data_IF_001694257721
#
_entry.id   IF_001694257721
#
_cell.length_a   1.000
_cell.length_b   1.000
_cell.length_c   1.000
_cell.angle_alpha   90.00
_cell.angle_beta   90.00
_cell.angle_gamma   90.00
#
_symmetry.space_group_name_H-M   'P 1'
#
loop_
_entity.id
_entity.type
_entity.pdbx_description
1 polymer ?
#
# COMPACT_ATOMS: atom_id res chain seq x y z
N UNK A 1 10.15 37.41 -44.89
CA UNK A 1 11.12 37.27 -44.56
C UNK A 1 11.75 35.81 -43.98
N UNK A 2 12.11 35.15 -45.18
CA UNK A 2 12.56 33.50 -45.02
C UNK A 2 14.24 33.55 -44.45
N UNK A 3 14.00 33.07 -43.45
CA UNK A 3 15.63 32.96 -43.09
C UNK A 3 16.55 31.82 -43.91
N UNK A 4 17.83 32.27 -44.39
CA UNK A 4 18.69 31.19 -45.39
C UNK A 4 18.93 29.98 -44.34
N UNK A 5 18.99 28.97 -44.60
CA UNK A 5 20.05 27.84 -44.39
C UNK A 5 21.21 27.84 -44.69
N UNK A 6 21.91 28.17 -43.91
CA UNK A 6 23.69 28.04 -43.75
C UNK A 6 24.10 27.11 -44.57
N UNK A 7 24.72 26.71 -45.24
CA UNK A 7 25.80 25.40 -45.93
C UNK A 7 26.89 25.75 -44.89
N UNK A 8 26.80 23.86 -44.62
CA UNK A 8 27.79 23.82 -43.73
C UNK A 8 27.62 23.54 -42.00
N UNK A 9 26.11 23.74 -41.75
CA UNK A 9 26.30 22.99 -40.08
C UNK A 9 25.63 21.64 -40.27
N UNK A 10 26.86 21.21 -39.62
CA UNK A 10 26.92 19.69 -39.47
C UNK A 10 25.54 19.23 -38.81
N UNK A 11 24.37 18.49 -39.49
CA UNK A 11 23.20 18.30 -38.80
C UNK A 11 23.04 17.72 -37.34
N UNK A 12 22.45 17.82 -36.22
CA UNK A 12 22.61 17.65 -34.98
C UNK A 12 22.53 16.14 -35.04
N UNK A 13 23.56 14.82 -34.40
CA UNK A 13 23.69 13.99 -34.23
C UNK A 13 22.92 13.09 -33.03
N UNK A 14 21.97 12.55 -33.83
CA UNK A 14 21.67 12.08 -32.61
C UNK A 14 22.65 10.92 -31.34
N UNK A 15 23.49 11.79 -30.54
CA UNK A 15 24.00 10.46 -29.51
C UNK A 15 23.31 9.35 -29.44
N UNK A 16 23.91 8.26 -29.42
CA UNK A 16 23.02 7.19 -28.80
C UNK A 16 22.89 7.22 -27.57
N UNK A 17 21.79 7.51 -26.86
CA UNK A 17 21.48 7.14 -25.61
C UNK A 17 22.06 5.91 -25.41
N UNK A 18 22.39 5.76 -24.14
CA UNK A 18 23.12 4.84 -23.08
C UNK A 18 22.52 3.28 -23.41
N UNK A 19 22.87 2.17 -23.83
CA UNK A 19 22.00 1.35 -24.35
C UNK A 19 20.89 1.18 -23.26
N UNK A 20 19.99 1.09 -23.29
CA UNK A 20 19.01 0.26 -22.08
C UNK A 20 19.22 -1.07 -22.01
N UNK A 21 19.77 -0.96 -20.93
CA UNK A 21 20.85 -2.42 -20.23
C UNK A 21 18.52 -3.61 -20.46
N UNK A 22 19.01 -4.53 -20.51
CA UNK A 22 17.90 -5.25 -21.29
C UNK A 22 16.78 -5.09 -20.05
N UNK A 23 15.27 -5.32 -21.34
CA UNK A 23 13.97 -5.50 -21.07
C UNK A 23 13.60 -6.63 -20.08
N UNK A 24 14.86 -7.38 -19.00
CA UNK A 24 14.75 -8.19 -17.83
C UNK A 24 15.26 -7.99 -16.82
N UNK A 25 15.74 -6.72 -16.69
CA UNK A 25 16.64 -6.60 -14.97
C UNK A 25 15.18 -5.63 -14.41
N UNK A 26 14.74 -6.23 -13.22
CA UNK A 26 14.48 -5.86 -12.28
C UNK A 26 14.84 -3.99 -12.00
N UNK A 27 14.44 -3.22 -12.23
CA UNK A 27 15.20 -1.83 -11.55
C UNK A 27 15.66 -2.04 -10.55
N UNK A 28 17.01 -1.74 -10.57
CA UNK A 28 18.03 -2.17 -9.48
C UNK A 28 17.30 -1.56 -8.15
N UNK A 29 16.75 -2.71 -7.37
CA UNK A 29 15.97 -2.36 -5.62
C UNK A 29 17.59 -1.13 -5.34
N UNK A 30 16.80 0.21 -5.06
CA UNK A 30 17.94 0.34 -3.71
C UNK A 30 18.09 -0.31 -2.37
N UNK A 31 19.41 -0.17 -2.48
CA UNK A 31 20.07 -1.65 -1.30
C UNK A 31 19.27 -1.04 0.48
N UNK A 32 18.73 -0.89 1.33
CA UNK A 32 18.58 -0.83 2.70
C UNK A 32 20.19 -0.18 3.24
N UNK A 33 20.40 0.94 3.26
CA UNK A 33 22.38 0.66 4.48
C UNK A 33 21.41 0.32 5.60
N UNK A 34 22.80 -0.37 6.09
CA UNK A 34 22.83 -0.53 6.99
C UNK A 34 22.31 0.22 8.45
N UNK A 35 21.83 0.46 8.90
CA UNK A 35 21.25 1.30 9.98
C UNK A 35 20.17 2.47 10.08
N UNK A 36 19.61 1.73 8.95
CA UNK A 36 18.06 2.51 8.07
C UNK A 36 17.47 2.44 9.48
N UNK A 37 16.27 3.38 10.37
CA UNK A 37 15.10 3.33 10.68
C UNK A 37 14.60 1.99 10.65
N UNK A 38 14.02 1.21 11.32
CA UNK A 38 13.14 -0.34 11.38
C UNK A 38 12.01 0.90 10.73
N UNK A 39 11.13 0.20 10.34
CA UNK A 39 9.73 0.09 9.78
C UNK A 39 8.84 -0.84 10.81
N UNK A 40 7.87 -0.39 11.57
CA UNK A 40 7.45 -0.30 12.45
C UNK A 40 5.40 -0.20 11.50
N UNK A 41 4.67 -1.09 11.17
CA UNK A 41 3.53 -1.77 11.08
C UNK A 41 2.66 -1.18 11.88
N UNK A 42 2.10 -0.21 11.96
CA UNK A 42 1.07 0.02 12.86
C UNK A 42 -0.34 -0.29 12.96
N UNK A 43 -0.77 -1.86 13.62
CA UNK A 43 -2.04 -2.59 13.14
C UNK A 43 -3.18 -2.12 14.40
N UNK A 44 -4.54 -1.61 13.39
CA UNK A 44 -5.56 -1.22 13.75
C UNK A 44 -5.90 -1.99 14.72
N UNK A 45 -5.63 -2.83 15.48
CA UNK A 45 -6.36 -3.95 16.52
C UNK A 45 -5.59 -4.36 17.22
N UNK A 46 -6.50 -5.35 18.31
CA UNK A 46 -5.32 -6.11 19.17
C UNK A 46 -4.97 -7.29 18.47
N UNK A 47 -3.70 -7.81 18.79
CA UNK A 47 -3.27 -9.11 18.29
C UNK A 47 -3.61 -10.11 18.97
N UNK A 48 -4.14 -11.15 17.49
CA UNK A 48 -5.14 -11.99 18.17
C UNK A 48 -5.37 -13.09 16.76
N UNK A 49 -6.04 -14.10 16.30
CA UNK A 49 -6.51 -14.92 15.28
C UNK A 49 -6.55 -14.09 14.20
N UNK A 50 -7.30 -13.28 14.21
CA UNK A 50 -8.07 -12.45 13.40
C UNK A 50 -7.18 -11.64 12.73
N UNK A 51 -6.23 -10.67 13.05
CA UNK A 51 -4.97 -9.96 12.86
C UNK A 51 -3.74 -10.24 12.92
N UNK A 52 -3.53 -11.70 13.25
CA UNK A 52 -1.86 -12.13 13.33
C UNK A 52 -1.60 -12.33 12.19
N UNK A 53 -2.26 -13.31 11.32
CA UNK A 53 -1.98 -14.18 9.70
C UNK A 53 -2.29 -13.13 8.89
N UNK A 54 -3.08 -11.95 8.67
CA UNK A 54 -2.52 -11.24 7.68
C UNK A 54 -1.90 -10.58 8.04
N UNK A 55 -1.34 -9.86 9.29
CA UNK A 55 0.11 -9.06 9.43
C UNK A 55 1.20 -9.91 9.20
N UNK A 56 1.55 -11.04 9.68
CA UNK A 56 2.63 -11.74 9.25
C UNK A 56 2.67 -12.29 8.13
N UNK A 57 1.84 -12.25 6.98
CA UNK A 57 1.76 -12.35 5.50
C UNK A 57 2.36 -11.29 5.20
N UNK A 58 1.79 -9.74 5.39
CA UNK A 58 2.14 -8.67 5.05
C UNK A 58 3.36 -8.60 5.11
N UNK A 59 4.22 -8.72 6.78
CA UNK A 59 5.41 -8.71 6.64
C UNK A 59 6.56 -9.08 6.11
N UNK A 60 6.07 -10.89 5.59
CA UNK A 60 6.74 -11.84 4.59
C UNK A 60 6.74 -11.11 3.59
N UNK A 61 5.94 -10.57 2.84
CA UNK A 61 5.35 -9.69 2.00
C UNK A 61 6.78 -8.51 1.66
N UNK A 62 6.77 -7.94 2.35
CA UNK A 62 7.61 -6.22 2.31
C UNK A 62 8.85 -6.76 2.80
N UNK A 63 9.47 -8.02 3.29
CA UNK A 63 10.73 -8.39 3.35
C UNK A 63 11.13 -8.80 2.07
N UNK A 64 10.02 -9.56 1.53
CA UNK A 64 10.50 -10.15 0.04
C UNK A 64 10.50 -8.98 -0.93
N UNK A 65 9.73 -7.88 -0.91
CA UNK A 65 9.84 -6.67 -1.55
C UNK A 65 11.00 -5.76 -1.58
N UNK A 66 11.43 -6.01 -0.53
CA UNK A 66 13.23 -4.92 -0.03
C UNK A 66 13.91 -6.31 0.74
N UNK A 67 14.87 -6.22 0.40
CA UNK A 67 15.76 -6.82 1.19
C UNK A 67 16.33 -6.39 1.83
N UNK A 68 16.85 -6.58 3.10
CA UNK A 68 17.68 -6.03 4.26
C UNK A 68 16.38 -5.18 5.01
N UNK A 69 14.92 -4.95 4.64
CA UNK A 69 13.99 -4.30 5.28
C UNK A 69 14.14 -4.49 6.75
N UNK A 70 14.60 -4.10 7.95
CA UNK A 70 14.26 -4.42 9.24
C UNK A 70 12.45 -4.16 9.91
N UNK A 71 11.35 -5.19 9.81
CA UNK A 71 10.27 -5.12 9.48
C UNK A 71 9.34 -5.72 10.96
N UNK A 72 8.66 -4.68 11.95
CA UNK A 72 8.29 -5.62 12.51
C UNK A 72 6.67 -5.05 12.86
N UNK A 73 5.67 -5.43 13.23
CA UNK A 73 4.08 -4.69 13.82
C UNK A 73 3.78 -4.45 15.14
N UNK A 74 3.22 -3.37 15.41
CA UNK A 74 2.77 -3.19 16.62
C UNK A 74 1.83 -3.23 16.82
N UNK A 75 0.38 -3.56 17.96
CA UNK A 75 -0.70 -3.43 18.18
C UNK A 75 -1.19 -2.37 19.09
N UNK A 76 -2.18 -2.54 18.74
CA UNK A 76 -3.20 -1.97 20.02
C UNK A 76 -3.36 -2.32 21.19
N UNK A 77 -3.05 -3.60 21.50
CA UNK A 77 -2.53 -4.52 22.69
C UNK A 77 -2.88 -6.07 22.03
N UNK A 78 -2.95 -6.81 22.95
CA UNK A 78 -2.64 -8.13 23.06
C UNK A 78 -1.87 -8.92 23.83
N UNK A 79 -1.82 -10.25 23.98
CA UNK A 79 -0.61 -11.29 24.64
C UNK A 79 0.19 -11.46 23.82
N UNK A 80 1.95 -11.03 24.54
CA UNK A 80 2.96 -10.95 23.77
C UNK A 80 2.84 -10.34 22.63
N UNK A 81 2.32 -8.85 22.56
CA UNK A 81 1.89 -8.20 21.00
C UNK A 81 2.97 -6.89 21.48
N UNK A 82 4.08 -6.09 20.98
CA UNK A 82 4.19 -4.72 21.51
C UNK A 82 3.59 -3.62 21.14
N UNK A 83 3.43 -2.73 21.56
CA UNK A 83 2.51 -1.33 21.07
C UNK A 83 3.42 -0.61 20.46
N UNK A 84 3.19 -0.01 19.77
CA UNK A 84 3.94 1.54 19.08
C UNK A 84 5.05 2.15 19.95
N UNK A 85 4.50 2.27 21.11
CA UNK A 85 5.37 2.75 22.30
C UNK A 85 6.58 1.97 22.55
N UNK A 86 6.18 0.57 23.09
CA UNK A 86 7.21 -0.33 23.71
C UNK A 86 7.88 -0.37 22.80
N UNK A 87 8.25 -0.53 21.03
CA UNK A 87 9.20 -0.40 19.97
C UNK A 87 10.01 0.57 19.94
N UNK A 88 9.21 2.15 20.07
CA UNK A 88 9.74 3.41 20.46
C UNK A 88 10.92 3.46 21.42
N UNK A 89 10.12 2.93 22.59
CA UNK A 89 11.32 2.83 23.66
C UNK A 89 12.52 2.06 23.62
N UNK A 90 12.05 0.69 23.36
CA UNK A 90 12.96 -0.05 22.75
C UNK A 90 14.23 0.35 21.69
N UNK A 91 13.81 1.04 20.90
CA UNK A 91 14.66 1.32 20.16
C UNK A 91 15.63 2.93 20.71
N UNK A 92 14.78 3.46 21.50
CA UNK A 92 15.76 4.32 22.32
C UNK A 92 16.68 3.75 23.58
N UNK A 93 16.11 2.90 24.14
CA UNK A 93 17.26 2.58 25.08
C UNK A 93 18.37 1.91 24.17
N UNK A 94 18.35 1.07 23.06
CA UNK A 94 19.25 0.23 22.37
C UNK A 94 19.87 1.38 21.70
N UNK A 95 19.54 2.83 21.73
CA UNK A 95 20.18 3.55 21.05
C UNK A 95 20.59 3.62 19.33
N UNK A 96 19.43 2.69 19.00
CA UNK A 96 18.98 2.73 17.72
C UNK A 96 17.82 3.97 16.94
N UNK A 97 18.45 3.96 15.69
CA UNK A 97 17.57 5.43 15.27
C UNK A 97 15.67 5.25 15.63
N UNK A 98 15.03 6.15 15.43
CA UNK A 98 14.40 5.97 15.85
C UNK A 98 12.90 5.95 14.49
N UNK A 99 12.26 4.78 14.73
CA UNK A 99 11.65 3.91 13.91
C UNK A 99 10.84 4.84 13.23
N UNK A 100 10.13 4.58 11.83
CA UNK A 100 9.25 4.99 11.02
C UNK A 100 7.82 3.84 11.15
N UNK A 101 7.15 4.80 11.46
CA UNK A 101 5.51 4.17 11.37
C UNK A 101 4.92 4.42 10.72
N UNK A 102 4.42 3.10 10.24
CA UNK A 102 3.63 3.16 8.77
C UNK A 102 2.04 2.91 9.97
N UNK A 103 1.15 3.20 9.22
CA UNK A 103 -0.34 3.15 9.77
C UNK A 103 -1.20 1.89 8.84
N UNK A 104 -1.43 0.89 9.30
CA UNK A 104 -2.14 -0.21 8.36
C UNK A 104 -3.33 -0.04 8.46
N UNK A 105 -3.69 1.33 7.39
CA UNK A 105 -4.99 1.98 6.93
C UNK A 105 -4.91 1.77 5.83
N UNK A 106 -6.41 2.38 5.11
CA UNK A 106 -6.44 2.86 3.62
C UNK A 106 -6.73 3.96 3.88
N UNK A 107 -7.10 4.83 4.48
CA UNK A 107 -7.83 6.16 4.86
C UNK A 107 -7.75 6.64 6.37
N UNK A 108 -8.31 7.51 6.67
CA UNK A 108 -8.75 8.38 7.98
C UNK A 108 -9.26 7.18 8.51
N UNK A 109 -8.99 6.65 9.98
CA UNK A 109 -9.27 6.15 11.34
C UNK A 109 -8.70 6.49 12.20
N UNK A 110 -9.93 6.36 13.65
CA UNK A 110 -9.95 6.66 15.18
C UNK A 110 -8.77 6.60 15.17
N UNK A 111 -7.75 5.55 15.00
CA UNK A 111 -6.59 5.48 15.91
C UNK A 111 -5.42 6.05 15.56
N UNK A 112 -5.34 6.93 14.32
CA UNK A 112 -4.21 7.82 13.58
C UNK A 112 -3.87 9.28 14.95
N UNK A 113 -5.09 9.53 15.27
CA UNK A 113 -4.83 10.88 16.41
C UNK A 113 -3.97 10.49 17.57
N UNK A 114 -3.96 8.75 18.07
CA UNK A 114 -3.22 8.07 18.94
C UNK A 114 -2.03 8.33 18.49
N UNK A 115 -1.49 7.31 17.66
CA UNK A 115 -0.31 7.36 16.47
C UNK A 115 0.10 9.39 17.07
N UNK A 116 -0.47 9.97 16.47
CA UNK A 116 -0.02 11.34 15.61
C UNK A 116 0.63 11.95 17.47
N UNK A 117 -0.15 11.60 18.25
CA UNK A 117 -0.02 12.08 19.66
C UNK A 117 1.07 11.59 19.84
N UNK A 118 1.46 10.23 20.07
CA UNK A 118 2.79 9.60 20.11
C UNK A 118 4.05 10.00 20.01
N UNK A 119 3.79 10.27 18.30
CA UNK A 119 5.04 10.85 17.60
C UNK A 119 5.50 12.50 18.20
N UNK A 120 4.26 12.95 18.53
CA UNK A 120 4.26 13.76 18.72
C UNK A 120 5.67 14.60 19.61
N UNK A 121 5.52 13.39 21.38
CA UNK A 121 5.91 13.00 22.31
C UNK A 121 7.65 12.87 22.17
N UNK A 122 7.06 11.47 21.05
CA UNK A 122 8.65 10.83 21.07
C UNK A 122 9.85 10.99 20.29
N UNK A 123 9.32 11.86 19.12
CA UNK A 123 9.92 12.41 18.11
C UNK A 123 10.06 11.55 16.73
N UNK A 124 9.08 10.27 16.77
CA UNK A 124 8.84 9.43 15.68
C UNK A 124 8.26 9.71 14.49
N UNK A 125 8.90 9.77 13.67
CA UNK A 125 8.19 9.91 12.14
C UNK A 125 6.98 8.91 12.00
N UNK A 126 5.66 9.22 12.05
CA UNK A 126 4.57 9.07 11.39
C UNK A 126 4.03 9.04 10.26
N UNK A 127 4.31 8.02 9.27
CA UNK A 127 3.45 8.28 7.47
C UNK A 127 1.76 8.48 7.68
N UNK A 128 1.56 8.83 6.79
CA UNK A 128 -0.19 8.88 6.02
C UNK A 128 -0.16 7.84 5.58
N UNK A 129 -1.99 7.46 5.76
CA UNK A 129 -2.69 6.38 6.24
C UNK A 129 -1.79 6.15 4.24
N UNK A 130 -2.53 4.65 4.01
CA UNK A 130 -1.76 4.05 2.81
C UNK A 130 -2.63 4.68 2.03
N UNK A 131 -3.52 4.86 1.86
CA UNK A 131 -4.56 5.67 0.40
C UNK A 131 -4.31 6.82 0.52
N UNK A 132 -5.02 7.50 -0.49
CA UNK A 132 -5.46 7.07 -2.11
C UNK A 132 -4.41 6.79 -2.49
N UNK A 133 -4.36 5.41 -3.39
CA UNK A 133 -3.28 4.65 -4.40
C UNK A 133 -3.88 4.13 -4.90
N UNK A 134 -3.18 4.03 -6.37
CA UNK A 134 -3.65 2.79 -7.65
C UNK A 134 -3.08 1.50 -7.11
N UNK A 135 -2.17 1.31 -6.06
CA UNK A 135 -2.22 -0.46 -5.50
C UNK A 135 -3.23 -1.16 -4.56
N UNK A 136 -4.09 -0.27 -4.07
CA UNK A 136 -5.14 -0.60 -3.15
C UNK A 136 -6.73 -0.49 -4.01
N UNK A 137 -6.86 0.03 -4.93
CA UNK A 137 -7.74 -0.05 -6.08
C UNK A 137 -7.86 -0.93 -6.78
N UNK A 138 -6.54 -1.74 -7.09
CA UNK A 138 -5.86 -3.06 -7.68
C UNK A 138 -6.18 -3.83 -6.85
N UNK A 139 -5.84 -3.81 -5.44
CA UNK A 139 -6.27 -5.33 -4.35
C UNK A 139 -7.81 -5.46 -4.91
N UNK A 140 -8.23 -4.05 -4.69
CA UNK A 140 -10.16 -4.57 -4.64
C UNK A 140 -10.73 -4.56 -6.01
N UNK A 141 -9.97 -4.35 -7.00
CA UNK A 141 -10.06 -5.23 -7.99
C UNK A 141 -9.74 -6.86 -8.07
N UNK A 142 -8.85 -7.39 -7.51
CA UNK A 142 -8.61 -8.17 -7.72
C UNK A 142 -9.45 -8.79 -6.61
N UNK A 143 -9.77 -8.58 -4.87
CA UNK A 143 -10.96 -9.18 -4.48
C UNK A 143 -12.38 -9.49 -5.30
N UNK A 144 -12.59 -8.30 -5.80
CA UNK A 144 -14.00 -8.74 -6.68
C UNK A 144 -13.66 -9.57 -7.87
N UNK A 145 -12.68 -9.40 -8.83
CA UNK A 145 -12.18 -10.89 -9.46
C UNK A 145 -12.54 -12.65 -8.52
N UNK A 146 -12.11 -12.31 -7.56
CA UNK A 146 -12.14 -13.56 -6.60
C UNK A 146 -13.30 -14.18 -6.46
N UNK A 147 -14.23 -12.76 -6.00
CA UNK A 147 -15.55 -12.99 -5.40
C UNK A 147 -16.67 -13.36 -6.94
N UNK A 148 -15.93 -13.73 -8.03
CA UNK A 148 -16.98 -13.10 -9.71
C UNK A 148 -17.83 -12.09 -9.94
N UNK A 149 -17.08 -11.37 -9.21
CA UNK A 149 -17.78 -9.58 -9.31
C UNK A 149 -17.01 -8.70 -10.30
N UNK A 150 -16.12 -8.96 -10.91
CA UNK A 150 -15.22 -8.50 -11.71
C UNK A 150 -14.46 -9.51 -12.68
N UNK A 151 -14.49 -8.60 -13.90
CA UNK A 151 -13.34 -9.65 -14.55
C UNK A 151 -11.98 -9.43 -14.40
N UNK A 152 -10.87 -10.63 -14.74
CA UNK A 152 -9.80 -10.80 -13.87
C UNK A 152 -8.82 -9.98 -15.25
N UNK A 153 -9.01 -10.01 -16.37
CA UNK A 153 -8.18 -9.48 -17.34
C UNK A 153 -9.41 -8.73 -18.85
N UNK A 154 -9.53 -7.76 -18.92
CA UNK A 154 -9.59 -6.81 -20.04
C UNK A 154 -9.66 -7.09 -21.78
N UNK A 155 -8.07 -8.00 -21.70
CA UNK A 155 -8.42 -8.30 -23.18
C UNK A 155 -8.44 -9.36 -23.66
N UNK A 156 -9.87 -9.75 -23.06
CA UNK A 156 -10.15 -11.21 -23.72
C UNK A 156 -11.91 -10.60 -25.08
N UNK A 157 -11.46 -10.40 -25.74
CA UNK A 157 -12.57 -9.95 -26.55
C UNK A 157 -14.00 -10.74 -26.83
N UNK A 158 -14.09 -12.20 -26.01
CA UNK A 158 -14.71 -12.71 -25.76
C UNK A 158 -16.13 -12.48 -24.32
N UNK A 159 -17.12 -11.41 -25.23
CA UNK A 159 -17.69 -10.90 -23.61
C UNK A 159 -19.15 -11.89 -22.83
N UNK A 160 -18.37 -12.55 -21.83
CA UNK A 160 -19.27 -12.93 -20.96
C UNK A 160 -19.41 -11.40 -19.93
N UNK A 161 -20.66 -10.58 -19.80
CA UNK A 161 -21.11 -9.79 -19.00
C UNK A 161 -20.46 -9.74 -17.56
N UNK A 162 -19.64 -8.35 -17.19
CA UNK A 162 -19.35 -8.36 -15.84
C UNK A 162 -20.31 -8.32 -14.55
N UNK A 163 -20.37 -9.51 -13.48
CA UNK A 163 -21.21 -9.85 -13.02
C UNK A 163 -22.29 -8.74 -12.19
N UNK A 164 -20.95 -7.81 -11.41
CA UNK A 164 -21.73 -6.13 -11.00
C UNK A 164 -21.42 -5.03 -12.37
N UNK A 165 -22.40 -4.46 -12.14
CA UNK A 165 -22.55 -3.16 -12.82
C UNK A 165 -22.76 -1.69 -12.39
N UNK A 166 -22.39 -2.03 -10.77
CA UNK A 166 -21.87 -0.99 -10.18
C UNK A 166 -21.35 -1.21 -9.23
N UNK A 167 -20.75 -0.43 -8.09
CA UNK A 167 -19.87 -1.29 -6.79
C UNK A 167 -19.67 0.11 -5.47
N UNK A 168 -20.49 -0.25 -4.81
CA UNK A 168 -20.22 0.38 -3.79
C UNK A 168 -18.98 0.00 -2.89
N UNK A 169 -18.06 1.13 -2.73
CA UNK A 169 -16.43 0.50 -2.00
C UNK A 169 -17.01 1.26 -0.37
N UNK A 170 -16.67 0.56 0.20
CA UNK A 170 -17.14 0.29 1.92
C UNK A 170 -15.62 0.35 2.76
N UNK A 171 -16.03 1.59 3.29
CA UNK A 171 -14.55 1.52 4.46
C UNK A 171 -15.30 1.62 5.60
N UNK A 172 -13.92 1.81 6.71
CA UNK A 172 -14.72 1.72 8.07
C UNK A 172 -13.74 3.73 8.27
N UNK A 173 -14.01 4.35 9.57
CA UNK A 173 -13.81 5.85 9.53
C UNK A 173 -14.75 6.62 9.60
N UNK A 174 -15.74 6.15 9.51
CA UNK A 174 -16.62 7.42 9.49
C UNK A 174 -16.54 8.31 7.78
N UNK A 175 -17.70 9.22 8.10
CA UNK A 175 -18.01 9.86 6.69
C UNK A 175 -16.69 10.43 5.81
N UNK A 176 -15.52 10.56 7.04
CA UNK A 176 -14.56 11.60 6.27
C UNK A 176 -13.81 10.38 5.76
N UNK A 177 -13.87 9.16 5.91
CA UNK A 177 -13.14 7.83 5.25
C UNK A 177 -13.91 7.74 4.63
N UNK A 178 -15.17 7.69 4.66
CA UNK A 178 -15.76 7.35 2.80
C UNK A 178 -15.65 8.25 2.18
N UNK A 179 -15.67 9.82 2.04
CA UNK A 179 -15.20 11.07 1.54
C UNK A 179 -13.67 10.41 1.18
N UNK A 180 -12.93 10.71 1.50
CA UNK A 180 -11.32 10.55 1.20
C UNK A 180 -11.21 9.71 0.39
N UNK A 181 -12.25 7.66 0.58
CA UNK A 181 -12.39 6.88 0.09
C UNK A 181 -12.68 6.91 -1.80
N UNK A 182 -13.33 8.47 -1.75
CA UNK A 182 -14.32 8.41 -3.16
C UNK A 182 -12.94 8.80 -4.76
N UNK A 183 -11.27 8.95 -3.76
CA UNK A 183 -10.50 8.92 -5.17
C UNK A 183 -9.82 7.27 -4.96
N UNK A 184 -9.58 6.67 -4.41
CA UNK A 184 -9.12 5.54 -4.54
C UNK A 184 -10.45 4.84 -5.47
N UNK A 185 -12.13 4.89 -5.09
CA UNK A 185 -13.10 4.69 -6.00
C UNK A 185 -13.02 4.97 -7.14
N UNK A 186 -12.67 6.37 -7.56
CA UNK A 186 -12.79 6.54 -9.24
C UNK A 186 -11.04 5.95 -9.60
N UNK A 187 -10.46 5.64 -9.11
CA UNK A 187 -9.11 4.37 -9.19
C UNK A 187 -9.87 3.43 -10.04
N UNK A 188 -10.68 2.88 -9.09
CA UNK A 188 -10.96 1.54 -8.72
C UNK A 188 -12.39 1.70 -9.86
N UNK A 189 -13.11 2.77 -10.60
CA UNK A 189 -13.71 2.52 -11.64
C UNK A 189 -13.55 2.65 -13.09
N UNK A 190 -12.24 3.51 -13.20
CA UNK A 190 -11.23 3.46 -14.53
C UNK A 190 -11.05 2.00 -14.60
N UNK A 191 -10.65 1.22 -13.83
CA UNK A 191 -10.10 -0.12 -14.16
C UNK A 191 -11.22 -1.11 -14.55
N UNK A 192 -12.23 -0.87 -13.32
CA UNK A 192 -13.97 -1.71 -13.79
C UNK A 192 -15.03 -1.00 -15.08
N UNK A 193 -14.31 -0.04 -15.24
CA UNK A 193 -15.46 1.07 -16.40
C UNK A 193 -17.15 1.08 -15.65
N UNK A 194 -17.30 0.86 -14.54
CA UNK A 194 -18.20 0.51 -13.70
C UNK A 194 -18.74 1.75 -12.60
N UNK A 195 -19.53 2.12 -12.68
CA UNK A 195 -19.73 3.25 -11.16
C UNK A 195 -19.36 3.17 -9.89
N UNK A 196 -18.70 3.79 -9.02
CA UNK A 196 -18.27 3.38 -8.08
C UNK A 196 -18.45 4.56 -7.03
N UNK A 197 -19.28 3.88 -5.98
CA UNK A 197 -20.15 4.77 -4.89
C UNK A 197 -19.11 4.50 -3.59
N UNK A 198 -18.42 5.86 -2.68
CA UNK A 198 -17.94 4.94 -1.48
C UNK A 198 -19.53 5.26 -0.26
N UNK A 199 -19.08 4.07 0.76
CA UNK A 199 -19.46 4.15 1.68
C UNK A 199 -18.68 4.09 3.11
N UNK A 200 -19.25 4.40 4.33
CA UNK A 200 -18.94 4.29 5.34
C UNK A 200 -20.06 2.89 6.32
N UNK A 201 -19.21 1.66 6.54
CA UNK A 201 -19.29 0.35 7.07
C UNK A 201 -20.29 1.25 8.38
N UNK A 202 -19.28 1.77 9.34
CA UNK A 202 -19.60 2.23 10.90
C UNK A 202 -20.70 2.92 10.65
N UNK A 203 -21.52 3.75 10.13
CA UNK A 203 -22.04 4.52 9.73
C UNK A 203 -23.16 4.09 9.83
N UNK A 204 -24.50 4.26 10.02
CA UNK A 204 -25.74 3.66 9.34
C UNK A 204 -26.67 3.86 8.67
N UNK A 205 -26.81 2.89 7.65
CA UNK A 205 -27.69 3.42 6.59
C UNK A 205 -26.88 3.96 5.46
N UNK A 206 -25.90 3.75 5.63
CA UNK A 206 -24.36 5.00 4.45
C UNK A 206 -24.28 3.63 3.54
N UNK A 207 -24.31 2.26 3.63
CA UNK A 207 -23.92 1.43 2.95
C UNK A 207 -25.52 1.22 2.08
N UNK A 208 -26.31 0.97 2.50
CA UNK A 208 -27.77 1.30 2.05
C UNK A 208 -28.36 2.17 1.17
N UNK A 209 -27.63 3.56 1.26
CA UNK A 209 -27.89 4.94 0.69
C UNK A 209 -27.07 4.65 -0.69
N UNK A 210 -25.58 4.76 -0.38
CA UNK A 210 -25.18 4.16 -1.59
C UNK A 210 -25.42 3.18 -2.58
N UNK A 211 -26.12 1.74 -2.23
CA UNK A 211 -26.49 1.10 -2.81
C UNK A 211 -28.21 1.46 -3.67
N UNK A 212 -28.63 2.32 -3.34
CA UNK A 212 -29.99 2.89 -3.69
C UNK A 212 -29.68 3.82 -4.47
N UNK A 213 -28.25 4.51 -4.14
CA UNK A 213 -27.65 5.63 -5.46
C UNK A 213 -27.39 4.91 -6.95
N UNK A 214 -26.68 3.89 -6.93
CA UNK A 214 -26.14 2.94 -7.73
C UNK A 214 -27.50 2.57 -8.62
N UNK A 215 -28.90 2.09 -7.98
CA UNK A 215 -29.87 1.72 -8.53
C UNK A 215 -30.36 2.65 -8.93
N UNK A 216 -30.60 3.85 -8.60
CA UNK A 216 -31.21 5.07 -8.90
C UNK A 216 -30.45 5.29 -10.32
N UNK A 217 -29.75 5.31 -10.46
CA UNK A 217 -28.23 5.49 -11.34
C UNK A 217 -28.35 4.69 -12.43
N UNK A 218 -29.30 3.63 -12.78
CA UNK A 218 -29.02 2.27 -13.61
C UNK A 218 -28.39 1.38 -13.50
N UNK A 219 -27.83 0.65 -12.02
CA UNK A 219 -26.96 -0.18 -11.60
C UNK A 219 -27.95 -1.16 -11.52
N UNK A 220 -28.19 -2.38 -11.86
CA UNK A 220 -29.44 -3.85 -11.83
C UNK A 220 -28.67 -4.32 -10.38
N UNK A 221 -27.23 -4.50 -10.55
CA UNK A 221 -26.62 -5.68 -9.88
C UNK A 221 -25.75 -5.24 -9.35
N UNK A 222 -25.56 -3.66 -7.98
CA UNK A 222 -24.66 -3.32 -7.23
C UNK A 222 -23.65 -4.49 -6.48
N UNK A 223 -22.44 -4.43 -6.39
CA UNK A 223 -21.49 -5.18 -5.61
C UNK A 223 -20.80 -4.25 -4.52
N UNK A 224 -20.51 -4.99 -2.97
CA UNK A 224 -20.25 -4.61 -2.01
C UNK A 224 -18.49 -5.12 -2.42
N UNK A 225 -17.89 -3.87 -1.99
CA UNK A 225 -15.88 -4.18 -2.61
C UNK A 225 -14.98 -3.07 -1.17
N UNK A 226 -15.30 -4.44 -0.01
CA UNK A 226 -14.27 -4.01 1.19
C UNK A 226 -12.77 -2.89 0.43
N UNK A 227 -13.00 -1.94 0.51
CA UNK A 227 -11.69 -0.91 1.16
C UNK A 227 -10.86 -1.18 2.43
N UNK A 228 -10.89 -1.87 2.89
CA UNK A 228 -10.30 -2.34 4.38
C UNK A 228 -8.71 -3.49 4.22
N UNK A 229 -8.18 -3.54 4.52
CA UNK A 229 -7.37 -4.36 4.54
C UNK A 229 -7.15 -5.84 5.88
N UNK A 230 -8.49 -5.72 6.52
CA UNK A 230 -8.94 -6.82 7.80
C UNK A 230 -8.83 -6.76 9.09
N UNK A 231 -7.65 -6.45 9.93
CA UNK A 231 -7.71 -5.64 10.95
C UNK A 231 -8.48 -4.48 11.49
N UNK A 232 -8.47 -3.54 11.13
CA UNK A 232 -9.19 -2.36 10.89
C UNK A 232 -10.82 -2.83 10.61
N UNK A 233 -11.30 -3.90 10.47
CA UNK A 233 -12.95 -3.49 10.27
C UNK A 233 -13.23 -4.88 10.66
N UNK A 234 -14.52 -5.36 11.09
CA UNK A 234 -15.59 -5.90 12.00
C UNK A 234 -16.17 -6.69 11.01
N UNK A 235 -15.52 -8.31 10.86
CA UNK A 235 -16.14 -8.92 9.74
C UNK A 235 -17.44 -9.09 10.15
N UNK A 236 -18.17 -8.99 11.26
CA UNK A 236 -20.11 -8.76 11.42
C UNK A 236 -20.62 -8.01 10.49
N UNK A 237 -19.98 -6.35 10.52
CA UNK A 237 -20.20 -5.17 9.83
C UNK A 237 -20.67 -5.38 8.63
N UNK A 238 -19.31 -6.08 7.62
CA UNK A 238 -19.30 -6.45 6.55
C UNK A 238 -20.41 -7.63 6.02
N UNK A 239 -20.50 -8.39 7.15
CA UNK A 239 -21.42 -9.65 7.13
C UNK A 239 -22.71 -8.98 6.90
N UNK A 240 -23.30 -7.87 7.62
CA UNK A 240 -24.81 -7.26 7.32
C UNK A 240 -25.21 -6.24 6.73
N UNK A 241 -23.79 -5.44 6.09
CA UNK A 241 -24.15 -4.94 5.38
C UNK A 241 -24.24 -5.58 3.77
N UNK A 242 -23.87 -7.02 3.52
CA UNK A 242 -24.14 -7.88 2.83
C UNK A 242 -25.54 -8.09 2.58
N UNK A 243 -26.32 -8.81 3.71
CA UNK A 243 -27.24 -9.30 4.04
C UNK A 243 -28.22 -7.88 3.95
N UNK A 244 -28.35 -7.14 4.33
CA UNK A 244 -29.49 -6.01 4.45
C UNK A 244 -29.67 -5.06 3.22
N UNK A 245 -28.43 -5.24 2.09
CA UNK A 245 -28.59 -4.36 0.61
C UNK A 245 -28.46 -5.64 -0.11
N UNK A 246 -28.93 -6.86 0.26
CA UNK A 246 -29.09 -8.26 -0.64
C UNK A 246 -27.85 -8.28 -1.56
N UNK A 247 -26.84 -7.41 -1.41
CA UNK A 247 -25.84 -7.30 -2.74
C UNK A 247 -24.68 -8.27 -2.24
N UNK A 248 -24.32 -9.16 -3.42
CA UNK A 248 -23.01 -10.03 -3.20
C UNK A 248 -21.59 -9.11 -2.78
N UNK A 249 -20.84 -9.58 -1.98
CA UNK A 249 -19.27 -8.67 -1.38
C UNK A 249 -18.73 -9.38 -1.60
N UNK A 250 -17.18 -8.65 -1.88
CA UNK A 250 -15.66 -9.14 -2.15
C UNK A 250 -15.35 -9.41 -0.66
N UNK A 251 -14.35 -10.23 -0.64
CA UNK A 251 -13.64 -10.26 1.26
C UNK A 251 -12.95 -8.92 1.27
N UNK A 252 -12.19 -8.41 2.37
CA UNK A 252 -11.49 -7.57 2.62
C UNK A 252 -10.08 -7.58 2.02
N UNK A 253 -9.23 -6.85 1.42
CA UNK A 253 -8.19 -6.74 0.82
C UNK A 253 -6.81 -7.63 1.41
N UNK A 254 -6.85 -7.81 2.69
CA UNK A 254 -5.65 -8.93 3.39
C UNK A 254 -4.42 -8.67 2.68
N UNK A 255 -3.54 -9.49 2.80
CA UNK A 255 -2.10 -9.59 3.08
C UNK A 255 -2.16 -9.62 0.82
N UNK A 256 -2.80 -9.21 0.77
CA UNK A 256 -2.11 -9.03 -1.03
C UNK A 256 -0.66 -8.34 -1.07
N UNK A 257 0.04 -8.58 -2.33
CA UNK A 257 1.59 -7.65 -2.66
C UNK A 257 1.41 -6.57 -2.55
N UNK A 258 0.34 -6.07 -3.53
CA UNK A 258 -0.08 -4.93 -3.46
C UNK A 258 0.25 -4.01 -2.54
N UNK A 259 -0.26 -4.84 -1.76
CA UNK A 259 -0.27 -4.03 -0.28
C UNK A 259 0.95 -3.56 0.56
N UNK A 260 1.73 -4.96 0.36
CA UNK A 260 2.79 -4.90 0.70
C UNK A 260 4.18 -3.99 -0.20
N UNK A 261 4.08 -4.18 -1.57
CA UNK A 261 4.61 -3.26 -1.98
C UNK A 261 4.92 -1.68 -1.75
N UNK A 262 3.05 -1.29 -1.39
CA UNK A 262 2.81 0.26 -1.18
C UNK A 262 3.44 0.48 -0.03
N UNK A 263 3.50 -0.62 1.04
CA UNK A 263 3.90 -0.38 2.54
C UNK A 263 5.39 -0.34 2.70
N UNK A 264 5.92 -0.78 2.01
CA UNK A 264 7.57 -0.85 1.20
C UNK A 264 7.68 0.33 0.99
N UNK A 265 7.28 0.86 -0.42
CA UNK A 265 7.37 1.99 -1.14
C UNK A 265 7.57 3.44 -0.22
N UNK A 266 6.25 3.54 0.47
CA UNK A 266 5.65 4.48 1.57
C UNK A 266 6.95 4.73 2.63
N UNK A 267 7.90 3.61 3.09
CA UNK A 267 8.61 3.43 3.98
C UNK A 267 10.23 3.86 3.52
N UNK A 268 10.41 3.60 2.09
CA UNK A 268 11.82 3.92 1.33
C UNK A 268 11.77 5.12 1.04
N UNK A 269 10.12 5.87 0.32
CA UNK A 269 10.20 7.66 0.50
C UNK A 269 10.52 8.63 1.73
N UNK A 270 9.86 7.84 2.64
CA UNK A 270 10.33 8.35 4.37
C UNK A 270 11.51 8.14 4.66
N UNK A 271 12.54 7.47 3.80
CA UNK A 271 14.17 7.21 4.42
C UNK A 271 14.81 8.68 3.64
N UNK A 272 15.95 9.38 4.46
CA UNK A 272 16.86 10.27 3.97
C UNK A 272 17.20 9.78 3.14
N UNK A 273 17.45 10.69 2.09
CA UNK A 273 18.45 10.72 0.82
C UNK A 273 19.44 10.48 1.45
N UNK A 274 20.22 9.40 1.27
CA UNK A 274 21.82 8.87 1.35
C UNK A 274 22.65 10.36 1.17
N UNK A 275 23.35 10.33 2.45
CA UNK A 275 24.80 11.45 1.98
C UNK A 275 25.53 11.12 0.90
N UNK A 276 26.72 11.96 0.37
CA UNK A 276 27.69 11.52 -0.61
C UNK A 276 28.46 11.02 0.22
N UNK A 277 28.63 11.42 1.67
CA UNK A 277 29.62 10.25 2.21
C UNK A 277 28.73 9.41 2.50
N UNK A 278 27.97 8.51 3.03
CA UNK A 278 27.48 7.69 2.72
C UNK A 278 27.25 6.57 1.90
N UNK A 279 27.24 7.01 0.83
CA UNK A 279 27.55 6.01 -0.44
C UNK A 279 29.03 5.73 -0.85
N UNK A 280 29.80 6.71 -0.58
CA UNK A 280 31.05 6.71 -0.58
C UNK A 280 31.54 5.58 -0.22
N UNK A 281 31.27 5.18 1.50
CA UNK A 281 31.34 4.38 2.27
C UNK A 281 30.85 2.99 2.00
N UNK A 282 29.20 3.32 0.91
CA UNK A 282 28.99 2.06 1.06
C UNK A 282 29.70 1.06 -0.48
N UNK A 283 30.17 2.31 -1.42
CA UNK A 283 30.59 1.76 -2.42
C UNK A 283 32.00 1.31 -2.29
N UNK A 284 32.95 1.35 -1.06
CA UNK A 284 34.04 0.93 -0.55
C UNK A 284 33.75 0.09 0.35
N UNK A 285 32.43 -0.40 0.92
CA UNK A 285 32.28 -1.81 1.64
C UNK A 285 32.13 -2.76 0.07
N UNK A 286 31.43 -2.35 -0.44
CA UNK A 286 31.07 -3.54 -1.84
C UNK A 286 32.54 -3.59 -2.92
N UNK A 287 33.20 -2.95 -2.82
CA UNK A 287 34.78 -3.00 -3.25
C UNK A 287 35.45 -3.93 -2.14
N UNK A 288 35.52 -3.91 -1.20
CA UNK A 288 36.44 -4.62 -0.17
C UNK A 288 35.55 -6.61 -0.26
N UNK A 289 34.20 -6.50 -0.27
CA UNK A 289 33.74 -8.03 -0.31
C UNK A 289 33.56 -8.37 -1.90
N UNK A 290 34.14 -7.59 -2.41
CA UNK A 290 34.43 -8.11 -4.19
C UNK A 290 35.96 -8.36 -4.49
N UNK A 291 37.05 -8.24 -3.25
CA UNK A 291 38.09 -8.65 -3.44
C UNK A 291 38.48 -10.37 -2.75
N UNK A 292 38.23 -11.09 -3.47
CA UNK A 292 38.64 -12.32 -2.76
C UNK A 292 40.02 -12.27 -2.20
N UNK A 293 40.51 -12.56 -0.71
CA UNK A 293 41.41 -12.30 0.18
C UNK A 293 42.69 -13.27 -0.85
N UNK A 294 43.50 -12.38 -1.49
CA UNK A 294 45.22 -12.99 -1.59
C UNK A 294 45.83 -13.47 -0.51
N UNK A 295 45.60 -14.50 0.32
CA UNK A 295 45.98 -14.88 1.56
C UNK A 295 45.47 -16.37 1.69
N UNK A 296 46.78 -17.29 0.57
CA UNK A 296 46.91 -18.60 0.88
C UNK A 296 48.28 -18.80 -0.10
N UNK A 297 49.36 -19.02 -0.17
CA UNK A 297 50.76 -20.12 0.04
C UNK A 297 52.09 -19.35 -0.12
N UNK A 298 52.14 -20.30 1.05
CA UNK A 298 53.81 -20.10 0.87
C UNK A 298 54.54 -20.89 -0.31
#
# INVERSE_FOLDING_TARGET
MSTAAIPGAPLPVRTPGSRARGRHRRPERPEIMAGSPALVLAVPAVAGPESRPVVEELLSIVRTEQAGIEVTAAYQGGEDAPTVADLLAAAAEAGLPAPVVVPLVPGPHGFLPELHKLAAETGAQVLDPLGPHPLLAEAVHVRLSEAGLARADRARLFAIATAADGVVLTTVGGEEAAAAAGITGVLLASRLAVPVVPAALDVPGSVAAAVAHLRATGSERPALAPLVIGPEADTELLATAAEETGCASAAPIGAYPTVGQLIASAYLAALPEPTQEQLEAAEAAIEQQRTPGAHAAR
#
